data_IF_511089712122
#
_entry.id   IF_511089712122
#
_cell.length_a   1.000
_cell.length_b   1.000
_cell.length_c   1.000
_cell.angle_alpha   90.00
_cell.angle_beta   90.00
_cell.angle_gamma   90.00
#
_symmetry.space_group_name_H-M   'P 1'
#
loop_
_entity.id
_entity.type
_entity.pdbx_description
1 polymer ?
#
# COMPACT_ATOMS: atom_id res chain seq x y z
N UNK A 1 -31.75 10.80 13.30
CA UNK A 1 -31.05 9.92 12.72
C UNK A 1 -29.64 10.30 13.74
N UNK A 2 -29.45 9.04 14.25
CA UNK A 2 -28.44 8.54 15.36
C UNK A 2 -27.44 8.73 14.90
N UNK A 3 -26.15 9.69 16.18
CA UNK A 3 -25.02 9.57 16.28
C UNK A 3 -23.82 8.41 15.69
N UNK A 4 -24.53 7.51 16.02
CA UNK A 4 -24.13 5.90 15.57
C UNK A 4 -24.30 5.67 13.81
N UNK A 5 -24.84 6.19 13.24
CA UNK A 5 -24.96 6.13 11.92
C UNK A 5 -24.17 7.03 11.17
N UNK A 6 -23.68 8.12 11.67
CA UNK A 6 -22.49 8.84 10.90
C UNK A 6 -20.89 8.65 11.45
N UNK A 7 -21.16 8.11 12.42
CA UNK A 7 -19.47 6.99 12.93
C UNK A 7 -19.27 6.13 11.75
N UNK A 8 -20.62 5.30 11.89
CA UNK A 8 -20.45 4.34 10.90
C UNK A 8 -20.45 4.49 9.36
N UNK A 9 -20.61 6.02 8.79
CA UNK A 9 -20.52 6.37 7.68
C UNK A 9 -19.38 6.78 7.37
N UNK A 10 -18.76 7.57 8.34
CA UNK A 10 -17.27 8.54 8.61
C UNK A 10 -16.48 6.56 8.41
N UNK A 11 -16.46 5.79 9.31
CA UNK A 11 -15.82 4.47 9.55
C UNK A 11 -15.49 4.19 7.81
N UNK A 12 -16.41 4.08 7.49
CA UNK A 12 -16.54 3.47 5.72
C UNK A 12 -16.21 4.17 4.80
N UNK A 13 -15.70 5.57 5.00
CA UNK A 13 -15.19 6.34 3.88
C UNK A 13 -13.90 6.48 4.22
N UNK A 14 -13.43 5.97 5.29
CA UNK A 14 -11.99 5.87 5.90
C UNK A 14 -11.44 4.81 5.46
N UNK A 15 -12.05 3.71 5.43
CA UNK A 15 -12.15 2.23 4.70
C UNK A 15 -11.73 2.79 3.27
N UNK A 16 -12.75 2.94 2.15
CA UNK A 16 -13.32 3.60 0.86
C UNK A 16 -11.36 4.15 0.46
N UNK A 17 -11.18 5.33 1.20
CA UNK A 17 -9.95 6.31 0.83
C UNK A 17 -9.13 5.61 0.94
N UNK A 18 -8.65 4.44 2.30
CA UNK A 18 -7.37 3.76 2.76
C UNK A 18 -7.28 2.84 1.45
N UNK A 19 -7.87 2.02 0.80
CA UNK A 19 -8.30 0.98 -0.36
C UNK A 19 -7.66 1.79 -1.76
N UNK A 20 -8.25 3.10 -1.63
CA UNK A 20 -7.76 4.31 -2.70
C UNK A 20 -6.63 4.42 -2.68
N UNK A 21 -6.02 4.56 -1.55
CA UNK A 21 -4.62 4.93 -1.40
C UNK A 21 -3.54 3.94 -1.85
N UNK A 22 -3.83 2.53 -1.61
CA UNK A 22 -2.86 1.51 -2.31
C UNK A 22 -3.58 0.89 -3.66
N UNK A 23 -4.47 1.18 -3.87
CA UNK A 23 -4.74 1.46 -5.77
C UNK A 23 -3.87 2.60 -6.27
N UNK A 24 -3.89 3.61 -6.19
CA UNK A 24 -2.93 4.70 -6.42
C UNK A 24 -1.09 4.21 -5.99
N UNK A 25 -0.84 3.75 -4.78
CA UNK A 25 0.28 3.32 -4.86
C UNK A 25 0.66 2.46 -5.80
N UNK A 26 -0.14 1.23 -6.28
CA UNK A 26 0.27 0.17 -6.90
C UNK A 26 0.29 0.60 -8.49
N UNK A 27 -0.45 0.94 -9.06
CA UNK A 27 -0.41 1.96 -10.25
C UNK A 27 0.86 2.54 -10.20
N UNK A 28 1.22 3.64 -9.64
CA UNK A 28 2.39 4.67 -9.68
C UNK A 28 3.08 3.64 -9.87
N UNK A 29 3.79 2.40 -9.25
CA UNK A 29 4.86 1.12 -8.96
C UNK A 29 4.55 0.83 -10.53
N UNK A 30 3.43 0.60 -11.36
CA UNK A 30 3.13 -0.26 -12.41
C UNK A 30 3.80 0.37 -13.01
N UNK A 31 3.26 1.54 -13.32
CA UNK A 31 3.98 2.91 -14.63
C UNK A 31 5.47 3.04 -13.76
N UNK A 32 6.18 2.89 -13.01
CA UNK A 32 7.84 2.94 -12.47
C UNK A 32 8.30 2.08 -13.14
N UNK A 33 8.00 0.38 -13.27
CA UNK A 33 8.48 -0.42 -13.51
C UNK A 33 8.04 -0.51 -15.37
N UNK A 34 7.21 0.19 -15.31
CA UNK A 34 7.03 0.13 -17.19
C UNK A 34 7.96 1.08 -17.60
N UNK A 35 8.41 2.46 -16.93
CA UNK A 35 9.47 3.35 -17.32
C UNK A 35 10.64 2.75 -17.32
N UNK A 36 11.02 1.59 -16.04
CA UNK A 36 12.35 0.73 -16.35
C UNK A 36 12.22 0.09 -17.50
N UNK A 37 11.47 -0.64 -17.77
CA UNK A 37 11.57 -1.54 -19.16
C UNK A 37 11.91 -0.96 -20.17
N UNK A 38 11.63 0.39 -20.03
CA UNK A 38 11.20 0.93 -21.57
C UNK A 38 12.91 1.60 -21.77
N UNK A 39 13.72 1.39 -21.08
CA UNK A 39 15.23 2.40 -20.77
C UNK A 39 15.63 1.09 -21.67
N UNK A 40 16.89 1.64 -22.01
CA UNK A 40 18.17 1.56 -23.58
C UNK A 40 18.91 0.82 -22.67
N UNK A 41 19.50 0.66 -21.19
CA UNK A 41 20.20 -0.28 -20.44
C UNK A 41 19.55 -1.75 -20.20
N UNK A 42 18.15 -1.65 -20.62
CA UNK A 42 17.21 -2.82 -20.20
C UNK A 42 17.49 -4.04 -21.31
N UNK A 43 18.01 -5.38 -20.91
CA UNK A 43 18.34 -6.01 -21.46
C UNK A 43 16.83 -6.64 -22.67
N UNK A 44 17.10 -6.63 -23.99
CA UNK A 44 16.45 -6.70 -25.01
C UNK A 44 15.19 -7.31 -25.16
N UNK A 45 14.16 -6.74 -25.24
CA UNK A 45 12.33 -6.86 -25.35
C UNK A 45 12.02 -8.48 -25.68
N UNK A 46 13.37 -9.05 -26.78
CA UNK A 46 13.15 -10.77 -26.83
C UNK A 46 13.02 -11.48 -26.12
N UNK A 47 13.14 -11.10 -24.77
CA UNK A 47 13.55 -11.89 -23.63
C UNK A 47 12.16 -11.82 -22.71
N UNK A 48 11.28 -11.45 -23.31
CA UNK A 48 10.03 -11.06 -22.35
C UNK A 48 9.15 -11.59 -22.62
N UNK A 49 8.67 -12.77 -22.36
CA UNK A 49 7.56 -13.91 -22.71
C UNK A 49 6.09 -12.92 -21.85
N UNK A 50 4.61 -13.09 -22.54
CA UNK A 50 3.81 -12.36 -21.37
C UNK A 50 3.73 -12.70 -20.18
N UNK A 51 3.84 -14.13 -20.09
CA UNK A 51 3.91 -14.63 -18.64
C UNK A 51 5.04 -13.59 -17.85
N UNK A 52 6.01 -13.23 -18.44
CA UNK A 52 7.17 -12.63 -17.65
C UNK A 52 6.57 -10.78 -17.17
N UNK A 53 5.80 -10.73 -18.58
CA UNK A 53 5.06 -8.99 -18.51
C UNK A 53 4.25 -9.25 -17.26
N UNK A 54 3.26 -10.11 -16.98
CA UNK A 54 2.26 -10.07 -16.06
C UNK A 54 2.76 -10.43 -14.94
N UNK A 55 3.93 -11.11 -14.58
CA UNK A 55 4.56 -11.50 -13.11
C UNK A 55 4.90 -10.66 -12.84
N UNK A 56 6.03 -9.61 -14.13
CA UNK A 56 6.95 -8.39 -13.54
C UNK A 56 5.59 -6.81 -13.08
N UNK A 57 4.60 -6.68 -13.89
CA UNK A 57 3.93 -5.76 -13.43
C UNK A 57 2.55 -6.23 -12.40
N UNK A 58 2.86 -7.29 -12.42
CA UNK A 58 1.79 -7.90 -10.84
C UNK A 58 2.85 -8.00 -9.74
N UNK A 59 3.81 -8.28 -9.67
CA UNK A 59 4.99 -7.73 -8.57
C UNK A 59 4.79 -6.62 -8.36
N UNK A 60 5.11 -5.62 -9.40
CA UNK A 60 5.50 -4.00 -9.27
C UNK A 60 4.09 -3.36 -8.73
N UNK A 61 2.66 -3.93 -9.51
CA UNK A 61 1.46 -3.60 -8.40
C UNK A 61 1.31 -4.04 -7.03
N UNK A 62 1.96 -4.80 -6.68
CA UNK A 62 2.27 -5.53 -5.02
C UNK A 62 2.32 -4.84 -4.62
N UNK A 63 4.02 -4.90 -4.77
CA UNK A 63 4.88 -3.78 -3.83
C UNK A 63 4.54 -2.12 -3.92
N UNK A 64 4.00 -1.47 -4.54
CA UNK A 64 3.27 -0.90 -4.40
C UNK A 64 2.54 -0.45 -3.58
N UNK A 65 1.28 -1.50 -3.59
CA UNK A 65 0.39 -1.38 -2.80
C UNK A 65 0.50 -2.02 -1.24
N UNK A 66 1.39 -2.30 -0.93
CA UNK A 66 2.12 -3.02 0.08
C UNK A 66 3.25 -2.25 0.79
N UNK A 67 3.79 -1.89 -0.43
CA UNK A 67 4.38 -0.28 0.53
C UNK A 67 4.00 0.82 1.06
N UNK A 68 2.39 1.01 -0.09
CA UNK A 68 1.76 1.97 1.24
C UNK A 68 1.23 1.71 2.10
N UNK A 69 0.78 0.26 2.66
CA UNK A 69 0.38 -0.18 3.85
C UNK A 69 1.61 0.29 4.77
N UNK A 70 2.70 -0.09 4.39
CA UNK A 70 3.35 -0.95 5.61
C UNK A 70 4.26 0.83 5.70
N UNK A 71 4.35 1.63 5.02
CA UNK A 71 4.31 3.40 5.33
C UNK A 71 3.42 3.89 6.25
N UNK A 72 1.78 3.64 5.82
CA UNK A 72 1.19 3.88 7.00
C UNK A 72 1.04 3.57 8.59
N UNK A 73 1.65 2.10 8.40
CA UNK A 73 2.13 1.41 9.42
C UNK A 73 3.04 2.18 10.36
N UNK A 74 4.57 2.16 9.68
CA UNK A 74 5.58 2.75 10.53
C UNK A 74 5.67 4.59 10.69
N UNK A 75 4.68 5.09 9.90
CA UNK A 75 4.46 6.37 10.28
C UNK A 75 3.80 6.45 11.77
N UNK A 76 2.80 5.39 11.83
CA UNK A 76 2.42 5.22 13.43
C UNK A 76 3.57 4.82 14.66
N UNK A 77 3.82 4.50 13.88
CA UNK A 77 5.01 3.80 14.96
C UNK A 77 6.34 5.11 15.23
N UNK A 78 6.50 5.56 14.17
CA UNK A 78 7.96 6.67 14.08
C UNK A 78 6.89 8.27 15.01
N UNK A 79 6.24 7.90 14.70
CA UNK A 79 5.55 9.60 15.46
C UNK A 79 6.15 9.67 17.25
N UNK A 80 5.78 8.82 17.58
CA UNK A 80 6.43 8.69 19.29
C UNK A 80 7.55 8.30 19.91
N UNK A 81 8.38 8.28 18.38
CA UNK A 81 9.79 7.71 18.93
C UNK A 81 11.26 8.72 18.94
N UNK A 82 11.03 9.48 17.61
CA UNK A 82 12.39 10.09 16.79
C UNK A 82 12.39 11.74 16.49
N UNK A 83 12.49 12.40 18.00
CA UNK A 83 12.79 13.97 17.77
C UNK A 83 14.32 14.40 17.50
N UNK A 84 15.05 13.34 18.03
CA UNK A 84 16.47 13.79 18.30
C UNK A 84 17.70 12.74 17.78
N UNK A 85 17.82 13.00 16.68
CA UNK A 85 18.56 11.92 16.13
C UNK A 85 20.06 12.86 15.00
N UNK A 86 20.89 12.48 14.47
CA UNK A 86 21.61 13.06 13.62
C UNK A 86 21.77 13.02 12.34
N UNK A 87 21.73 13.62 11.28
CA UNK A 87 21.42 13.90 9.89
C UNK A 87 21.35 12.47 9.35
N UNK A 88 23.22 11.75 10.05
CA UNK A 88 23.45 10.53 9.12
C UNK A 88 22.08 9.58 9.46
N UNK A 89 21.56 9.98 11.05
CA UNK A 89 21.01 9.03 11.71
C UNK A 89 19.56 9.01 10.58
N UNK A 90 19.01 9.69 10.35
CA UNK A 90 17.75 10.16 9.12
C UNK A 90 18.17 9.11 7.61
N UNK A 91 19.33 9.09 6.98
CA UNK A 91 19.18 8.51 5.83
C UNK A 91 19.52 7.03 6.08
N UNK A 92 20.06 6.47 7.21
CA UNK A 92 20.39 5.02 7.56
C UNK A 92 18.73 4.40 8.27
N UNK A 93 18.08 5.59 8.62
CA UNK A 93 16.51 5.10 8.95
C UNK A 93 15.58 5.30 8.08
N UNK A 94 15.82 6.11 7.15
CA UNK A 94 15.29 5.91 6.02
C UNK A 94 15.11 4.58 4.87
N UNK A 95 16.08 3.92 5.03
CA UNK A 95 16.47 3.03 4.69
C UNK A 95 16.00 1.71 4.85
N UNK A 96 15.80 1.87 6.85
CA UNK A 96 15.43 0.49 7.50
C UNK A 96 14.11 0.83 7.24
N UNK A 97 13.44 1.71 7.55
CA UNK A 97 11.63 2.08 7.08
C UNK A 97 11.06 1.67 5.93
N UNK A 98 11.87 1.83 4.94
CA UNK A 98 11.72 1.42 3.63
C UNK A 98 11.89 -0.18 3.31
N UNK A 99 13.27 -0.59 4.00
CA UNK A 99 13.53 -2.54 3.88
C UNK A 99 11.76 -2.93 4.66
N UNK A 100 11.58 -2.53 6.40
CA UNK A 100 10.57 -2.65 7.06
C UNK A 100 9.23 -2.40 6.31
N UNK A 101 8.99 -1.21 5.60
CA UNK A 101 7.56 -1.05 4.87
C UNK A 101 7.49 -2.11 4.10
N UNK A 102 8.90 -2.43 2.94
CA UNK A 102 8.73 -3.43 2.19
C UNK A 102 8.19 -4.71 2.52
N UNK A 103 9.15 -5.35 3.56
CA UNK A 103 9.30 -6.21 4.30
C UNK A 103 7.65 -6.64 5.16
N UNK A 104 7.12 -5.82 5.95
CA UNK A 104 6.19 -6.37 6.20
C UNK A 104 4.92 -6.05 5.63
N UNK A 105 4.57 -5.25 4.88
CA UNK A 105 3.86 -4.82 3.65
C UNK A 105 3.72 -6.29 2.56
N UNK A 106 4.81 -6.76 2.39
CA UNK A 106 4.92 -7.63 1.20
C UNK A 106 4.68 -9.25 2.18
N UNK A 107 4.94 -9.15 3.08
CA UNK A 107 4.55 -10.26 3.20
C UNK A 107 3.35 -11.09 4.02
N UNK A 108 2.99 -9.55 4.88
CA UNK A 108 1.65 -10.34 5.27
C UNK A 108 0.16 -9.26 5.65
N UNK A 109 0.35 -7.65 5.17
CA UNK A 109 -0.35 -6.87 5.17
C UNK A 109 -1.32 -6.56 4.10
N UNK A 110 -0.17 -6.24 3.08
CA UNK A 110 -0.53 -5.61 1.39
C UNK A 110 -2.06 -6.09 1.02
N UNK A 111 -2.47 -6.86 0.70
CA UNK A 111 -3.58 -7.97 0.43
C UNK A 111 -4.63 -8.27 1.55
N UNK A 112 -3.96 -9.31 2.66
CA UNK A 112 -5.34 -9.13 3.99
C UNK A 112 -5.51 -7.63 4.25
N UNK A 113 -4.82 -7.01 4.39
CA UNK A 113 -5.72 -5.27 4.51
C UNK A 113 -6.66 -5.04 3.34
N UNK A 114 -6.35 -4.86 2.36
CA UNK A 114 -7.55 -4.95 1.25
C UNK A 114 -8.81 -5.65 1.10
N UNK A 115 -8.50 -7.14 1.63
CA UNK A 115 -9.47 -7.91 1.35
C UNK A 115 -10.35 -7.81 2.69
N UNK A 116 -9.54 -7.40 4.22
CA UNK A 116 -10.29 -6.92 5.78
C UNK A 116 -10.76 -5.72 5.49
N UNK A 117 -10.56 -4.85 4.67
CA UNK A 117 -11.35 -3.27 4.25
C UNK A 117 -12.71 -3.77 3.50
N UNK A 118 -12.60 -4.43 3.12
CA UNK A 118 -13.75 -4.80 1.74
C UNK A 118 -14.96 -6.03 2.94
N UNK A 119 -14.27 -6.88 3.71
CA UNK A 119 -14.91 -7.33 4.42
C UNK A 119 -15.98 -6.17 5.58
N UNK A 120 -15.25 -5.50 6.10
CA UNK A 120 -15.76 -4.00 7.03
C UNK A 120 -16.43 -3.76 6.61
N UNK A 121 -16.36 -2.85 5.13
CA UNK A 121 -17.40 -2.54 4.54
C UNK A 121 -18.75 -2.91 4.49
N UNK A 122 -18.66 -4.26 3.75
CA UNK A 122 -19.76 -5.02 3.39
C UNK A 122 -20.39 -5.19 4.59
N UNK A 123 -19.83 -5.78 6.33
CA UNK A 123 -20.33 -5.42 7.39
C UNK A 123 -21.19 -4.26 7.47
N UNK A 124 -20.19 -2.59 7.89
CA UNK A 124 -21.30 -1.85 7.86
C UNK A 124 -22.33 -1.60 6.84
N UNK A 125 -22.42 -1.89 5.79
CA UNK A 125 -23.49 -1.78 4.56
C UNK A 125 -24.54 -2.38 5.11
N UNK A 126 -24.39 -3.71 5.54
CA UNK A 126 -25.85 -4.84 6.35
C UNK A 126 -26.15 -4.06 7.88
N UNK A 127 -25.11 -3.37 8.61
CA UNK A 127 -25.78 -2.54 9.72
C UNK A 127 -26.52 -1.26 9.29
N UNK A 128 -26.19 -0.60 8.49
CA UNK A 128 -26.37 0.26 8.02
C UNK A 128 -28.09 0.04 7.07
N UNK A 129 -28.75 -0.91 6.85
CA UNK A 129 -29.43 -1.11 6.74
C UNK A 129 -30.46 -1.89 7.19
N UNK A 130 -29.87 -2.14 7.88
CA UNK A 130 -30.72 -2.99 9.21
C UNK A 130 -31.06 -2.24 10.87
N UNK A 131 -30.69 -0.47 10.30
CA UNK A 131 -30.59 0.70 11.25
C UNK A 131 -31.77 1.26 10.46
#
# INVERSE_FOLDING_TARGET
MDSQYYNLLNKKEALKKDNRDMLIGGIIMVLLAYVMVTRPSFPSKELFTWNSLLSLYGAAFYVGASFVAGWKLLHNFTSKFFLFLPLIGWLIYLFLKIAMALFVGSYLYGVFRYLNNLYQINRINKQIINS
#
